data_IF_016707245331
#
_entry.id   IF_016707245331
#
_cell.length_a   1.000
_cell.length_b   1.000
_cell.length_c   1.000
_cell.angle_alpha   90.00
_cell.angle_beta   90.00
_cell.angle_gamma   90.00
#
_symmetry.space_group_name_H-M   'P 1'
#
loop_
_entity.id
_entity.type
_entity.pdbx_description
1 polymer ?
#
# COMPACT_ATOMS: atom_id res chain seq x y z
N UNK A 1 -19.25 23.95 -61.71
CA UNK A 1 -19.31 24.37 -59.72
C UNK A 1 -19.62 23.03 -59.48
N UNK A 2 -18.45 22.16 -59.01
CA UNK A 2 -19.03 21.17 -57.84
C UNK A 2 -18.93 21.26 -56.35
N UNK A 3 -19.71 21.76 -55.61
CA UNK A 3 -19.47 21.64 -54.10
C UNK A 3 -19.44 20.80 -53.37
N UNK A 4 -18.28 20.42 -52.84
CA UNK A 4 -17.96 19.74 -51.62
C UNK A 4 -18.10 20.28 -50.31
N UNK A 5 -19.14 19.11 -49.94
CA UNK A 5 -19.86 19.29 -48.39
C UNK A 5 -18.70 18.42 -47.57
N UNK A 6 -17.99 19.11 -46.79
CA UNK A 6 -17.26 18.35 -45.89
C UNK A 6 -17.97 18.08 -44.27
N UNK A 7 -18.32 16.71 -44.00
CA UNK A 7 -18.98 16.52 -42.76
C UNK A 7 -17.67 16.32 -41.81
N UNK A 8 -18.09 17.50 -40.89
CA UNK A 8 -16.88 17.27 -39.89
C UNK A 8 -17.89 16.30 -38.99
N UNK A 9 -17.21 15.27 -38.47
CA UNK A 9 -17.80 14.21 -37.40
C UNK A 9 -17.23 14.46 -36.13
N UNK A 10 -17.99 15.21 -35.18
CA UNK A 10 -17.11 15.75 -34.31
C UNK A 10 -17.39 14.27 -32.79
N UNK A 11 -16.32 13.61 -32.67
CA UNK A 11 -15.96 12.51 -31.66
C UNK A 11 -16.14 13.33 -30.19
N UNK A 12 -17.73 12.93 -29.77
CA UNK A 12 -17.87 13.36 -28.13
C UNK A 12 -17.19 12.54 -27.57
N UNK A 13 -15.78 12.63 -26.97
CA UNK A 13 -15.48 11.61 -25.79
C UNK A 13 -16.55 12.10 -24.23
N UNK A 14 -17.28 11.33 -24.21
CA UNK A 14 -17.90 11.00 -22.83
C UNK A 14 -17.00 10.75 -21.77
N UNK A 15 -16.59 11.39 -21.00
CA UNK A 15 -15.93 11.38 -20.13
C UNK A 15 -16.85 10.79 -18.97
N UNK A 16 -16.49 9.42 -18.80
CA UNK A 16 -17.76 8.59 -18.07
C UNK A 16 -17.01 8.72 -16.44
N UNK A 17 -17.37 10.20 -16.08
CA UNK A 17 -17.26 9.87 -14.32
C UNK A 17 -17.67 8.71 -13.69
N UNK A 18 -17.13 8.08 -12.99
CA UNK A 18 -17.00 6.95 -11.92
C UNK A 18 -17.99 7.66 -10.59
N UNK A 19 -19.14 7.14 -10.69
CA UNK A 19 -19.80 7.79 -9.40
C UNK A 19 -19.28 7.54 -8.41
N UNK A 20 -19.19 8.49 -7.48
CA UNK A 20 -18.40 8.82 -6.17
C UNK A 20 -18.57 7.53 -5.49
N UNK A 21 -18.10 6.62 -4.84
CA UNK A 21 -17.78 5.83 -4.21
C UNK A 21 -18.55 6.32 -2.59
N UNK A 22 -19.35 6.12 -2.01
CA UNK A 22 -20.15 6.20 -0.92
C UNK A 22 -18.76 5.33 0.43
N UNK A 23 -18.43 6.08 0.91
CA UNK A 23 -17.61 5.25 1.95
C UNK A 23 -18.65 5.03 2.98
N UNK A 24 -18.29 3.86 3.85
CA UNK A 24 -18.94 2.96 4.68
C UNK A 24 -18.68 3.89 6.33
N UNK A 25 -18.64 3.90 7.29
CA UNK A 25 -19.05 3.88 8.72
C UNK A 25 -17.36 3.85 9.06
N UNK A 26 -16.77 4.00 9.34
CA UNK A 26 -15.10 3.77 10.02
C UNK A 26 -13.79 3.83 8.72
N UNK A 27 -14.24 4.06 7.77
CA UNK A 27 -13.23 4.56 6.93
C UNK A 27 -13.63 6.34 6.11
N UNK A 28 -12.16 6.63 6.81
CA UNK A 28 -12.18 7.87 6.27
C UNK A 28 -10.46 8.60 6.23
N UNK A 29 -10.58 9.54 5.78
CA UNK A 29 -9.25 10.42 5.71
C UNK A 29 -9.21 11.80 6.05
N UNK A 30 -8.12 12.22 6.29
CA UNK A 30 -8.28 13.90 7.16
C UNK A 30 -6.95 14.29 7.13
N UNK A 31 -6.66 15.44 6.71
CA UNK A 31 -4.83 16.12 6.55
C UNK A 31 -4.35 15.72 8.27
N UNK A 32 -3.42 16.11 7.77
CA UNK A 32 -2.38 15.25 9.27
C UNK A 32 -1.95 16.68 9.99
N UNK A 33 -3.27 16.23 11.09
CA UNK A 33 -3.48 17.13 12.34
C UNK A 33 -2.02 17.35 12.91
N UNK A 34 -1.80 18.45 13.68
CA UNK A 34 -0.83 18.81 14.44
C UNK A 34 -0.30 17.70 15.57
N UNK A 35 -1.78 16.97 16.20
CA UNK A 35 -1.99 15.74 17.16
C UNK A 35 -0.59 14.65 16.36
N UNK A 36 -1.25 14.40 15.21
CA UNK A 36 -0.88 13.20 13.96
C UNK A 36 0.86 13.51 14.34
N UNK A 37 0.96 14.96 13.78
CA UNK A 37 2.23 15.46 13.21
C UNK A 37 3.38 15.19 14.47
N UNK A 38 3.10 15.48 15.92
CA UNK A 38 3.70 15.69 16.68
C UNK A 38 4.42 13.38 16.84
N UNK A 39 3.41 12.92 16.62
CA UNK A 39 3.43 11.78 16.57
C UNK A 39 4.58 11.14 15.53
N UNK A 40 4.66 11.21 14.24
CA UNK A 40 5.24 10.90 13.57
C UNK A 40 6.63 11.52 13.42
N UNK A 41 6.88 13.46 13.24
CA UNK A 41 8.04 13.81 13.46
C UNK A 41 9.27 13.24 14.28
N UNK A 42 10.11 13.26 13.69
CA UNK A 42 11.29 12.52 14.08
C UNK A 42 11.75 11.30 14.16
N UNK A 43 10.56 10.29 13.34
CA UNK A 43 10.20 9.17 13.22
C UNK A 43 10.04 8.85 11.76
N UNK A 44 8.90 8.39 11.14
CA UNK A 44 8.97 8.41 9.75
C UNK A 44 8.57 9.62 9.10
N UNK A 45 8.33 10.78 9.63
CA UNK A 45 8.77 12.10 9.11
C UNK A 45 9.97 12.96 9.60
N UNK A 46 11.00 12.04 9.29
CA UNK A 46 12.65 13.03 9.73
C UNK A 46 12.80 14.03 8.94
N UNK A 47 13.60 14.94 10.14
CA UNK A 47 13.54 16.72 9.21
C UNK A 47 14.34 16.45 7.77
N UNK A 48 14.17 15.52 7.11
CA UNK A 48 14.94 15.88 6.18
C UNK A 48 14.23 15.04 4.93
N UNK A 49 13.13 14.95 5.34
CA UNK A 49 11.42 14.72 4.72
C UNK A 49 11.35 15.52 3.41
N UNK A 50 11.62 14.64 2.66
CA UNK A 50 11.24 15.65 1.43
C UNK A 50 9.63 15.67 0.57
N UNK A 51 8.89 15.34 1.33
CA UNK A 51 7.54 14.88 0.99
C UNK A 51 6.61 15.65 2.02
N UNK A 52 6.18 17.00 1.53
CA UNK A 52 5.48 17.89 2.30
C UNK A 52 4.55 17.41 2.94
N UNK A 53 4.10 17.47 4.11
CA UNK A 53 3.47 17.41 5.41
C UNK A 53 1.65 17.66 4.32
N UNK A 54 1.43 18.40 3.97
CA UNK A 54 0.05 18.70 2.91
C UNK A 54 -0.14 17.56 2.04
N UNK A 55 0.78 17.09 1.74
CA UNK A 55 0.67 15.80 0.81
C UNK A 55 0.20 14.60 1.25
N UNK A 56 0.17 14.45 2.25
CA UNK A 56 -0.22 12.96 3.10
C UNK A 56 -1.32 13.76 3.21
N UNK A 57 -2.03 11.92 3.57
CA UNK A 57 -3.34 12.04 4.32
C UNK A 57 -3.23 10.92 5.50
N UNK A 58 -4.18 11.25 6.75
CA UNK A 58 -4.33 9.74 7.41
C UNK A 58 -5.21 9.22 7.40
N UNK A 59 -4.98 8.32 7.26
CA UNK A 59 -6.68 7.31 7.38
C UNK A 59 -7.09 6.45 7.95
N UNK A 60 -8.11 6.11 8.47
CA UNK A 60 -8.85 4.94 9.07
C UNK A 60 -9.48 4.40 8.50
N UNK A 61 -9.28 3.00 8.52
CA UNK A 61 -10.53 1.71 8.04
C UNK A 61 -10.42 0.74 9.12
N UNK A 62 -11.24 0.07 8.79
CA UNK A 62 -11.78 -1.26 9.21
C UNK A 62 -11.38 -2.41 8.71
N UNK A 63 -10.76 -3.31 9.50
CA UNK A 63 -10.16 -4.18 8.90
C UNK A 63 -10.38 -5.98 9.53
N UNK A 64 -10.35 -6.85 9.07
CA UNK A 64 -10.32 -8.45 9.71
C UNK A 64 -8.94 -9.17 9.60
N UNK A 65 -8.89 -9.73 10.97
CA UNK A 65 -7.72 -10.41 11.39
C UNK A 65 -7.95 -12.24 10.81
N UNK A 66 -7.30 -12.76 10.87
CA UNK A 66 -7.28 -14.35 10.73
C UNK A 66 -8.50 -15.12 11.23
N UNK A 67 -8.38 -14.62 12.64
CA UNK A 67 -10.11 -14.85 13.76
C UNK A 67 -11.37 -14.60 13.64
N UNK A 68 -11.57 -13.38 12.39
CA UNK A 68 -12.61 -12.72 12.09
C UNK A 68 -12.98 -12.15 13.14
N UNK A 69 -11.88 -11.21 13.81
CA UNK A 69 -12.02 -10.27 14.70
C UNK A 69 -12.17 -9.01 13.64
N UNK A 70 -13.00 -7.81 14.32
CA UNK A 70 -13.38 -6.58 13.52
C UNK A 70 -12.18 -5.82 13.90
N UNK A 71 -11.16 -5.01 13.84
CA UNK A 71 -9.90 -4.39 13.94
C UNK A 71 -9.98 -3.00 13.45
N UNK A 72 -9.75 -1.71 14.17
CA UNK A 72 -9.50 -0.40 13.52
C UNK A 72 -8.23 -0.37 12.98
N UNK A 73 -7.72 -0.08 12.02
CA UNK A 73 -6.99 0.24 10.78
C UNK A 73 -6.63 1.60 10.87
N UNK A 74 -5.28 2.11 11.09
CA UNK A 74 -4.79 3.45 10.30
C UNK A 74 -3.47 3.36 9.54
N UNK A 75 -3.23 4.54 8.53
CA UNK A 75 -2.52 4.59 7.45
C UNK A 75 -1.87 5.91 7.28
N UNK A 76 -1.13 6.37 7.36
CA UNK A 76 -0.35 7.62 6.20
C UNK A 76 -0.10 7.10 5.11
N UNK A 77 -0.37 8.03 3.88
CA UNK A 77 -0.06 7.45 2.30
C UNK A 77 -0.24 9.05 1.67
N UNK A 78 0.01 9.23 0.47
CA UNK A 78 0.41 9.72 -0.40
C UNK A 78 -1.30 10.41 -0.78
N UNK A 79 -1.97 11.87 -0.99
CA UNK A 79 -3.19 12.43 -0.79
C UNK A 79 -3.81 11.51 -2.49
N UNK A 80 -2.47 11.69 -3.64
CA UNK A 80 -2.93 11.33 -4.46
C UNK A 80 -3.65 9.61 -4.49
N UNK A 81 -3.42 9.09 -3.67
CA UNK A 81 -3.85 7.52 -3.54
C UNK A 81 -4.55 7.50 -2.31
N UNK A 82 -5.13 8.48 -1.47
CA UNK A 82 -5.70 8.17 -0.56
C UNK A 82 -7.23 7.41 -0.62
N UNK A 83 -7.99 8.42 -1.75
CA UNK A 83 -9.33 7.72 -1.88
C UNK A 83 -9.35 5.99 -2.57
N UNK A 84 -7.85 5.98 -3.38
CA UNK A 84 -8.55 4.38 -3.95
C UNK A 84 -7.51 3.88 -2.95
N UNK A 85 -6.89 3.85 -1.66
CA UNK A 85 -6.89 3.21 -0.78
C UNK A 85 -7.81 2.84 -0.16
N UNK A 86 -8.96 3.91 0.43
CA UNK A 86 -9.86 3.49 1.15
C UNK A 86 -11.28 2.49 0.38
N UNK A 87 -11.21 2.67 -1.22
CA UNK A 87 -11.60 2.26 -1.79
C UNK A 87 -11.11 0.64 -1.51
N UNK A 88 -10.01 0.41 -1.75
CA UNK A 88 -9.49 -1.01 -1.81
C UNK A 88 -10.08 -1.75 -0.47
N UNK A 89 -9.35 -1.01 0.94
CA UNK A 89 -9.76 -1.62 2.50
C UNK A 89 -11.02 -1.65 2.17
N UNK A 90 -12.25 -0.87 1.92
CA UNK A 90 -13.30 -0.99 2.07
C UNK A 90 -13.89 -2.49 1.44
N UNK A 91 -13.10 -2.36 0.14
CA UNK A 91 -13.70 -3.89 -0.52
C UNK A 91 -13.57 -5.17 0.01
N UNK A 92 -11.77 -5.29 0.56
CA UNK A 92 -11.38 -5.98 1.24
C UNK A 92 -12.12 -6.31 2.69
N UNK A 93 -12.70 -5.33 3.41
CA UNK A 93 -13.50 -5.55 4.64
C UNK A 93 -14.50 -6.10 4.19
N UNK A 94 -15.29 -5.76 3.56
CA UNK A 94 -16.56 -6.50 2.61
C UNK A 94 -16.30 -8.33 2.39
N UNK A 95 -15.45 -8.23 2.01
CA UNK A 95 -15.22 -9.57 1.65
C UNK A 95 -13.94 -10.11 3.01
N UNK A 96 -14.32 -9.85 3.99
CA UNK A 96 -13.75 -10.63 4.96
C UNK A 96 -12.23 -11.08 5.11
N UNK A 97 -11.44 -10.02 3.88
CA UNK A 97 -9.82 -10.55 3.56
C UNK A 97 -9.59 -10.28 4.97
N UNK A 98 -8.19 -11.12 5.30
CA UNK A 98 -7.74 -11.02 6.20
C UNK A 98 -6.02 -10.04 6.40
N UNK A 99 -6.52 -9.07 7.49
CA UNK A 99 -5.12 -8.11 7.35
C UNK A 99 -4.84 -8.11 8.64
N UNK A 100 -3.62 -8.27 9.66
CA UNK A 100 -3.60 -8.85 10.88
C UNK A 100 -3.64 -7.69 11.82
N UNK A 101 -2.95 -6.81 11.44
CA UNK A 101 -2.35 -5.17 11.81
C UNK A 101 -2.49 -4.05 10.29
N UNK A 102 -2.90 -3.11 10.97
CA UNK A 102 -2.62 -1.74 10.59
C UNK A 102 -2.87 -0.73 11.54
N UNK A 103 -1.44 -0.48 11.91
CA UNK A 103 -0.73 0.70 12.74
C UNK A 103 0.45 1.78 11.86
N UNK A 104 0.44 3.00 12.23
CA UNK A 104 1.71 3.77 12.03
C UNK A 104 2.67 3.37 12.29
N UNK A 105 3.97 3.16 11.05
CA UNK A 105 5.31 2.84 11.68
C UNK A 105 6.10 3.08 12.45
N UNK A 106 5.32 4.47 13.27
CA UNK A 106 5.88 5.28 14.13
C UNK A 106 5.78 4.54 15.26
N UNK A 107 5.00 3.48 15.89
CA UNK A 107 5.04 2.56 16.93
C UNK A 107 5.48 1.27 17.39
N UNK A 108 6.73 1.65 16.08
CA UNK A 108 7.88 0.73 16.01
C UNK A 108 9.08 1.56 15.81
N UNK A 109 8.93 2.89 16.08
CA UNK A 109 9.93 4.04 15.96
C UNK A 109 10.30 3.78 14.78
N UNK A 110 9.39 3.68 13.54
CA UNK A 110 9.80 3.93 12.40
C UNK A 110 11.15 2.53 11.78
N UNK A 111 11.07 1.99 12.80
CA UNK A 111 12.10 1.08 12.19
C UNK A 111 10.61 -0.17 11.29
N UNK A 112 11.31 -0.35 10.26
CA UNK A 112 10.69 -0.56 8.83
C UNK A 112 10.64 -2.30 9.73
N UNK A 113 11.73 -3.14 9.97
CA UNK A 113 12.49 -4.68 10.19
C UNK A 113 11.18 -4.77 11.06
N UNK A 114 11.20 -3.84 12.65
CA UNK A 114 10.36 -4.14 13.18
C UNK A 114 8.94 -4.76 13.34
N UNK A 115 8.42 -3.68 12.50
CA UNK A 115 7.09 -3.72 11.72
C UNK A 115 6.82 -4.71 10.96
N UNK A 116 7.42 -4.90 10.41
CA UNK A 116 7.67 -5.89 9.33
C UNK A 116 7.18 -7.68 10.22
N UNK A 117 7.92 -7.14 11.18
CA UNK A 117 8.40 -8.67 12.23
C UNK A 117 7.16 -8.72 12.44
N UNK A 118 6.42 -7.52 13.02
CA UNK A 118 4.65 -7.79 13.76
C UNK A 118 4.11 -7.60 13.13
N UNK A 119 4.11 -8.21 11.38
CA UNK A 119 3.23 -8.45 10.76
C UNK A 119 1.95 -7.38 10.45
N UNK A 120 2.67 -5.69 10.37
CA UNK A 120 2.19 -4.35 10.58
C UNK A 120 2.56 -3.82 8.65
N UNK A 121 0.99 -3.90 8.11
CA UNK A 121 0.64 -3.25 7.25
C UNK A 121 1.05 -2.04 7.21
N UNK A 122 1.64 -1.39 6.32
CA UNK A 122 1.77 -0.21 6.37
C UNK A 122 2.22 0.87 5.25
N UNK A 123 2.16 2.25 5.11
CA UNK A 123 2.63 2.91 3.70
C UNK A 123 3.67 3.74 4.48
N UNK A 124 3.21 5.23 4.89
CA UNK A 124 4.28 6.33 4.75
C UNK A 124 5.51 6.01 5.63
N UNK A 125 6.61 5.58 5.18
CA UNK A 125 8.42 5.93 6.06
C UNK A 125 9.01 6.67 5.19
N UNK A 126 9.36 7.55 6.04
CA UNK A 126 10.69 8.34 4.82
C UNK A 126 11.93 7.29 5.10
N UNK A 127 12.36 6.83 4.30
CA UNK A 127 13.64 6.14 4.40
C UNK A 127 14.20 6.26 3.06
N UNK A 128 15.60 5.28 3.25
CA UNK A 128 16.24 4.42 2.00
C UNK A 128 15.76 3.48 1.28
N UNK A 129 16.13 2.85 0.42
CA UNK A 129 15.92 1.45 0.21
C UNK A 129 17.15 1.05 0.51
N UNK A 130 17.42 0.09 1.60
CA UNK A 130 18.07 -1.21 1.89
C UNK A 130 19.65 -1.02 1.25
N UNK A 131 20.78 -0.02 1.39
CA UNK A 131 21.53 -0.45 1.21
C UNK A 131 21.94 0.33 -0.60
N UNK A 132 21.34 1.11 -0.21
CA UNK A 132 21.06 2.10 -1.74
C UNK A 132 21.07 3.76 -1.53
N UNK A 133 21.80 4.36 -1.95
CA UNK A 133 20.75 6.23 -1.71
C UNK A 133 19.66 6.53 -2.94
N UNK A 134 18.64 5.56 -2.76
CA UNK A 134 17.70 5.91 -3.48
C UNK A 134 16.43 5.85 -2.65
N UNK A 135 15.74 6.49 -2.45
CA UNK A 135 14.49 6.76 -2.02
C UNK A 135 13.35 5.95 -1.86
N UNK A 136 12.83 4.54 -0.94
CA UNK A 136 11.89 4.45 -1.11
C UNK A 136 10.61 4.62 -1.72
N UNK A 137 9.52 4.14 -2.28
CA UNK A 137 8.14 4.40 -2.50
C UNK A 137 7.64 4.57 -1.32
N UNK A 138 7.60 4.11 -0.26
CA UNK A 138 7.22 4.47 1.05
C UNK A 138 7.40 5.73 1.33
N UNK A 139 8.82 6.35 1.10
CA UNK A 139 9.22 7.86 1.24
C UNK A 139 8.22 8.94 0.64
N UNK A 140 7.80 8.69 -0.42
CA UNK A 140 6.45 9.76 -0.93
C UNK A 140 5.29 8.98 -0.16
N UNK A 141 4.72 8.01 0.66
CA UNK A 141 3.53 7.37 0.42
C UNK A 141 3.05 7.15 -0.21
N UNK A 142 3.61 6.37 -1.37
CA UNK A 142 3.03 6.02 -2.69
C UNK A 142 3.64 4.43 -2.92
N UNK A 143 3.74 3.80 -1.82
CA UNK A 143 3.44 2.13 -1.80
C UNK A 143 2.84 1.95 -0.42
N UNK A 144 2.36 1.07 -0.55
CA UNK A 144 1.73 0.23 0.94
C UNK A 144 2.26 -1.53 0.79
N UNK A 145 2.79 -1.87 1.90
CA UNK A 145 2.75 -3.60 2.36
C UNK A 145 1.65 -3.45 3.34
N UNK A 146 1.27 -5.33 2.81
CA UNK A 146 0.23 -5.70 3.39
C UNK A 146 0.66 -7.37 4.14
N UNK A 147 0.53 -7.35 5.19
CA UNK A 147 0.95 -8.43 5.68
C UNK A 147 2.23 -9.13 5.49
N UNK A 148 3.55 -8.21 6.03
CA UNK A 148 4.83 -8.43 5.75
C UNK A 148 5.33 -9.63 5.84
N UNK A 149 4.98 -9.82 7.57
CA UNK A 149 5.58 -11.16 7.62
C UNK A 149 5.34 -12.21 6.81
N UNK A 150 4.08 -12.97 6.57
CA UNK A 150 3.45 -14.16 5.24
C UNK A 150 3.58 -13.43 4.26
N UNK A 151 4.29 -12.91 3.72
CA UNK A 151 4.63 -11.49 1.97
C UNK A 151 5.66 -11.56 2.60
N UNK A 152 6.58 -11.93 2.15
CA UNK A 152 8.01 -11.44 2.33
C UNK A 152 8.78 -11.19 1.44
N UNK A 153 9.30 -9.88 1.40
CA UNK A 153 10.64 -9.54 0.75
C UNK A 153 11.95 -10.43 0.30
N UNK A 154 12.06 -11.05 -0.84
CA UNK A 154 12.69 -12.52 -1.11
C UNK A 154 13.93 -12.27 -1.85
N UNK A 155 15.44 -11.80 -1.98
CA UNK A 155 16.09 -11.56 -3.39
C UNK A 155 17.24 -12.67 -3.38
N UNK A 156 17.68 -13.53 -4.20
CA UNK A 156 18.78 -14.39 -4.62
C UNK A 156 19.72 -13.60 -5.33
N UNK A 157 20.88 -13.50 -4.22
CA UNK A 157 22.29 -13.06 -5.13
C UNK A 157 23.16 -14.05 -4.47
N UNK A 158 24.35 -14.16 -5.37
CA UNK A 158 25.83 -15.19 -4.98
C UNK A 158 25.33 -16.20 -4.39
N UNK A 159 24.31 -17.11 -4.51
CA UNK A 159 24.02 -18.06 -3.69
C UNK A 159 23.36 -18.28 -2.24
N UNK A 160 23.08 -16.78 -2.19
CA UNK A 160 22.46 -16.31 -0.86
C UNK A 160 21.19 -15.65 -1.46
N UNK A 161 20.50 -16.06 -0.06
CA UNK A 161 19.03 -15.53 -0.37
C UNK A 161 18.66 -14.41 1.02
N UNK A 162 18.54 -13.70 0.20
CA UNK A 162 17.79 -12.07 1.48
C UNK A 162 16.48 -12.49 1.91
N UNK A 163 16.10 -12.88 3.09
CA UNK A 163 14.47 -12.36 3.29
C UNK A 163 14.34 -11.78 4.21
N UNK A 164 13.62 -10.60 4.08
CA UNK A 164 12.91 -9.39 5.00
C UNK A 164 11.48 -9.44 5.38
N UNK A 165 10.79 -9.54 5.99
CA UNK A 165 11.64 -9.58 7.62
C UNK A 165 12.50 -11.02 7.93
N UNK A 166 12.99 -10.77 8.79
CA UNK A 166 13.89 -12.22 9.07
C UNK A 166 13.54 -13.48 9.28
N UNK A 167 12.37 -13.23 10.17
CA UNK A 167 11.32 -14.47 10.55
C UNK A 167 10.38 -14.57 9.88
N UNK A 168 10.42 -14.18 8.46
CA UNK A 168 9.28 -14.59 7.44
C UNK A 168 9.95 -16.02 6.33
N UNK A 169 11.37 -16.33 7.07
CA UNK A 169 11.93 -17.31 6.44
C UNK A 169 10.87 -18.70 5.73
N UNK A 170 10.15 -18.61 7.05
CA UNK A 170 9.14 -19.92 6.75
C UNK A 170 7.90 -20.05 5.77
N UNK A 171 7.80 -18.68 4.85
CA UNK A 171 6.97 -18.36 3.79
C UNK A 171 7.60 -18.09 2.77
N UNK A 172 8.73 -18.13 2.51
CA UNK A 172 9.41 -18.25 1.50
C UNK A 172 8.92 -18.86 0.09
N UNK A 173 8.31 -20.13 0.79
CA UNK A 173 8.17 -21.26 -0.05
C UNK A 173 6.58 -21.18 -0.42
N UNK A 174 6.04 -20.45 -1.35
CA UNK A 174 5.07 -19.56 -1.58
C UNK A 174 4.25 -21.57 -2.52
N UNK A 175 4.75 -22.11 -2.26
CA UNK A 175 3.53 -23.93 -2.50
C UNK A 175 3.06 -23.90 -1.49
N UNK A 176 3.28 -23.64 -0.49
CA UNK A 176 2.88 -24.10 1.09
C UNK A 176 1.70 -22.95 1.29
N UNK A 177 0.54 -23.33 2.11
CA UNK A 177 -0.78 -22.76 2.14
C UNK A 177 -0.48 -21.95 3.47
N UNK A 178 -0.95 -21.37 3.87
CA UNK A 178 -0.42 -20.31 5.20
C UNK A 178 -1.96 -18.97 5.47
N UNK A 179 -1.88 -18.22 6.24
CA UNK A 179 -2.95 -17.84 6.54
C UNK A 179 -2.03 -16.50 6.34
N UNK A 180 -2.45 -15.51 5.36
CA UNK A 180 -2.43 -13.93 5.06
C UNK A 180 -1.66 -14.05 3.68
N UNK A 181 -1.58 -15.26 3.32
CA UNK A 181 -0.72 -15.11 1.87
C UNK A 181 -1.12 -14.41 0.83
N UNK A 182 -0.27 -13.63 0.23
CA UNK A 182 -1.12 -13.36 -1.44
C UNK A 182 -0.33 -14.26 -2.48
N UNK A 183 -1.23 -13.48 -3.07
CA UNK A 183 -1.09 -14.42 -4.70
C UNK A 183 -1.30 -13.28 -5.51
N UNK A 184 -0.87 -13.90 -6.63
CA UNK A 184 -1.43 -13.14 -8.15
C UNK A 184 -2.53 -13.92 -8.49
N UNK A 185 -3.42 -12.86 -8.53
CA UNK A 185 -5.15 -13.01 -9.12
C UNK A 185 -5.82 -13.00 -7.80
N UNK A 186 -5.60 -13.07 -6.16
CA UNK A 186 -6.30 -13.64 -5.11
C UNK A 186 -7.15 -11.54 -5.07
N UNK A 187 -8.17 -11.89 -4.25
CA UNK A 187 -8.77 -10.44 -4.36
C UNK A 187 -7.56 -9.09 -3.47
N UNK A 188 -7.05 -9.10 -3.11
CA UNK A 188 -5.73 -8.04 -2.62
C UNK A 188 -5.34 -7.61 -3.98
N UNK A 189 -4.71 -8.91 -4.50
CA UNK A 189 -3.66 -8.47 -5.80
C UNK A 189 -4.37 -8.06 -6.84
N UNK A 190 -5.65 -8.19 -7.20
CA UNK A 190 -7.15 -7.80 -8.18
C UNK A 190 -7.21 -6.37 -7.77
N UNK A 191 -7.77 -6.30 -6.67
CA UNK A 191 -8.04 -5.07 -6.26
C UNK A 191 -7.13 -4.14 -6.19
N UNK A 192 -5.77 -3.94 -6.11
CA UNK A 192 -4.17 -2.84 -5.92
C UNK A 192 -4.41 -2.87 -7.68
N UNK A 193 -4.44 -4.12 -8.23
CA UNK A 193 -4.20 -3.17 -9.88
C UNK A 193 -4.99 -2.94 -10.35
N UNK A 194 -6.11 -2.96 -10.40
CA UNK A 194 -7.86 -2.32 -10.66
C UNK A 194 -7.51 -0.23 -10.70
N UNK A 195 -6.95 -0.70 -9.39
CA UNK A 195 -6.54 0.73 -9.06
C UNK A 195 -4.61 1.28 -9.58
N UNK A 196 -4.38 0.64 -10.09
CA UNK A 196 -3.30 0.90 -10.98
C UNK A 196 -1.50 0.63 -10.20
N UNK A 197 -1.78 -0.04 -8.83
CA UNK A 197 -1.03 -0.53 -8.78
C UNK A 197 -0.17 -1.60 -8.88
N UNK A 198 1.39 -1.57 -8.78
CA UNK A 198 2.13 -2.40 -9.49
C UNK A 198 2.50 -3.25 -8.56
N UNK A 199 2.60 -4.33 -8.41
CA UNK A 199 2.88 -5.58 -7.24
C UNK A 199 4.12 -6.12 -7.04
N UNK A 200 5.01 -6.02 -6.16
CA UNK A 200 6.58 -6.63 -6.03
C UNK A 200 6.36 -8.13 -6.14
N UNK A 201 5.79 -8.65 -6.35
CA UNK A 201 5.63 -10.26 -6.42
C UNK A 201 5.49 -10.44 -7.73
N UNK A 202 5.55 -9.49 -8.43
CA UNK A 202 5.78 -9.29 -10.56
C UNK A 202 7.03 -9.08 -10.40
N UNK A 203 8.19 -8.43 -9.99
CA UNK A 203 9.30 -8.42 -10.09
C UNK A 203 10.08 -9.60 -10.42
N UNK A 204 11.12 -9.19 -11.07
CA UNK A 204 11.79 -10.11 -12.01
C UNK A 204 13.50 -10.63 -11.10
N UNK A 205 13.82 -9.89 -10.74
CA UNK A 205 15.03 -10.20 -9.95
C UNK A 205 15.30 -10.05 -8.58
N UNK A 206 14.02 -9.94 -8.05
CA UNK A 206 13.84 -10.01 -6.53
C UNK A 206 11.69 -10.25 -6.61
N UNK A 207 11.86 -10.65 -5.35
CA UNK A 207 10.13 -10.70 -5.38
C UNK A 207 9.80 -9.95 -3.92
N UNK A 208 8.84 -8.97 -3.61
CA UNK A 208 8.34 -8.54 -2.84
C UNK A 208 6.67 -8.60 -2.75
N UNK A 209 6.26 -9.63 -1.78
CA UNK A 209 4.81 -10.08 -2.29
C UNK A 209 3.95 -9.24 -0.89
N UNK A 210 4.41 -8.55 -0.01
CA UNK A 210 3.95 -7.61 0.60
C UNK A 210 3.76 -6.08 -0.08
N UNK A 211 4.64 -5.88 -1.20
CA UNK A 211 4.55 -4.75 -1.77
C UNK A 211 3.63 -4.26 -3.03
N UNK A 212 2.70 -3.08 -2.54
CA UNK A 212 1.86 -2.31 -3.96
C UNK A 212 2.68 -1.22 -3.81
N UNK A 213 2.90 -0.60 -4.94
CA UNK A 213 3.05 1.00 -5.53
C UNK A 213 2.62 1.36 -6.80
N UNK A 214 2.82 3.09 -6.32
CA UNK A 214 1.88 3.30 -7.42
C UNK A 214 3.02 4.86 -8.06
N UNK A 215 2.95 5.08 -9.46
CA UNK A 215 3.70 6.43 -9.70
C UNK A 215 2.79 7.30 -10.01
#
# INVERSE_FOLDING_TARGET
MKTIISFFLGCLLACMQLPAQVLEDGFTQSEITDAIFTQIKGKSFKDNCTTPRADLRYLKVLHYNKDGEVLEGEMICHKSIANDLLAIFQELYKAKYPIERMKLVDEYEADDGASMRANNSSAFNFRYISGTKSLSRHSRGMAVDINPLYNPYVRYRGGRTLVEPVNAKPYVDRSKDFPYKIVKGDLCYRLFKKYGFLWGGDWKNSKDYQHFEKY
#
